data_IF_481821998505
#
_entry.id   IF_481821998505
#
_cell.length_a   1.000
_cell.length_b   1.000
_cell.length_c   1.000
_cell.angle_alpha   90.00
_cell.angle_beta   90.00
_cell.angle_gamma   90.00
#
_symmetry.space_group_name_H-M   'P 1'
#
loop_
_entity.id
_entity.type
_entity.pdbx_description
1 polymer ?
#
# COMPACT_ATOMS: atom_id res chain seq x y z
N UNK A 1 25.16 84.41 1.88
CA UNK A 1 25.61 83.76 0.50
C UNK A 1 27.23 83.87 -0.12
N UNK A 2 27.86 82.95 0.10
CA UNK A 2 29.22 83.42 -0.29
C UNK A 2 30.29 82.59 -0.86
N UNK A 3 30.96 82.80 -2.00
CA UNK A 3 31.94 83.17 -2.46
C UNK A 3 32.77 82.14 -2.79
N UNK A 4 33.46 82.24 -3.55
CA UNK A 4 34.94 81.26 -4.11
C UNK A 4 35.84 81.29 -3.58
N UNK A 5 37.01 80.25 -3.63
CA UNK A 5 38.34 80.20 -2.89
C UNK A 5 39.07 81.24 -3.44
N UNK A 6 40.06 81.20 -3.06
CA UNK A 6 41.31 80.37 -3.02
C UNK A 6 42.32 80.95 -1.30
N UNK A 7 44.01 80.66 -1.19
CA UNK A 7 44.81 79.97 -1.12
C UNK A 7 46.07 79.76 -0.32
N UNK A 8 46.26 78.78 0.15
CA UNK A 8 47.85 78.93 -0.44
C UNK A 8 49.06 78.33 1.84
N UNK A 9 49.74 77.60 1.57
CA UNK A 9 51.19 77.36 2.01
C UNK A 9 51.38 75.90 2.30
N UNK A 10 52.41 75.07 1.93
CA UNK A 10 53.79 75.11 1.83
C UNK A 10 54.15 73.88 2.98
N UNK A 11 54.93 72.69 2.12
CA UNK A 11 55.45 71.79 2.27
C UNK A 11 56.63 71.76 3.20
N UNK A 12 57.64 70.71 3.31
CA UNK A 12 57.50 69.40 3.02
C UNK A 12 58.25 68.47 4.02
N UNK A 13 58.24 67.17 3.34
CA UNK A 13 59.68 66.38 4.15
C UNK A 13 59.61 65.24 4.42
N UNK A 14 60.60 63.90 4.50
CA UNK A 14 60.81 62.96 4.36
C UNK A 14 60.35 61.89 4.85
N UNK A 15 60.04 60.25 4.35
CA UNK A 15 60.55 59.10 4.50
C UNK A 15 61.98 58.76 4.45
N UNK A 16 62.86 57.83 5.19
CA UNK A 16 62.81 56.87 4.92
C UNK A 16 63.08 55.66 6.54
N UNK A 17 62.64 54.45 6.09
CA UNK A 17 63.31 53.73 6.03
C UNK A 17 64.00 52.79 7.67
N UNK A 18 63.26 51.45 7.47
CA UNK A 18 63.74 50.22 8.49
C UNK A 18 63.53 49.80 9.83
N UNK A 19 62.69 48.57 9.66
CA UNK A 19 63.40 46.99 10.81
C UNK A 19 62.86 47.21 11.94
N UNK A 20 62.12 46.13 12.24
CA UNK A 20 62.15 45.60 13.80
C UNK A 20 60.45 44.73 13.74
N UNK A 21 60.62 43.43 14.07
CA UNK A 21 59.54 42.53 14.40
C UNK A 21 59.09 42.98 15.99
N UNK A 22 57.38 42.92 16.19
CA UNK A 22 57.78 41.21 16.49
C UNK A 22 56.00 41.19 16.65
N UNK A 23 55.17 40.53 16.32
CA UNK A 23 54.03 39.83 17.22
C UNK A 23 53.21 40.61 18.18
N UNK A 24 51.66 40.77 16.93
CA UNK A 24 50.81 40.65 17.64
C UNK A 24 49.41 41.30 17.25
N UNK A 25 49.35 41.61 15.73
CA UNK A 25 48.54 42.47 15.00
C UNK A 25 47.70 41.44 13.75
N UNK A 26 47.67 40.00 13.56
CA UNK A 26 47.75 39.32 12.64
C UNK A 26 45.84 38.56 12.86
N UNK A 27 45.61 39.00 14.40
CA UNK A 27 44.61 38.20 14.33
C UNK A 27 43.16 39.09 14.70
N UNK A 28 43.03 40.14 13.98
CA UNK A 28 41.72 41.14 13.84
C UNK A 28 41.19 41.75 12.57
N UNK A 29 42.25 41.62 11.47
CA UNK A 29 42.32 41.69 9.97
C UNK A 29 41.84 40.83 9.30
N UNK A 30 41.57 39.39 9.62
CA UNK A 30 40.66 38.63 8.88
C UNK A 30 39.30 38.35 8.60
N UNK A 31 38.48 39.26 10.25
CA UNK A 31 37.05 39.40 10.37
C UNK A 31 36.49 40.10 9.63
N UNK A 32 37.38 41.19 9.05
CA UNK A 32 36.69 42.66 8.22
C UNK A 32 36.71 42.43 7.32
N UNK A 33 36.95 41.24 6.50
CA UNK A 33 36.70 40.79 4.85
C UNK A 33 35.94 40.06 5.06
N UNK A 34 35.15 39.62 5.61
CA UNK A 34 34.05 38.94 5.12
C UNK A 34 32.32 39.32 5.22
N UNK A 35 32.41 40.24 5.11
CA UNK A 35 31.51 41.48 4.63
C UNK A 35 31.33 42.44 3.83
N UNK A 36 31.79 41.97 2.12
CA UNK A 36 31.78 43.26 1.44
C UNK A 36 32.09 42.90 -0.22
N UNK A 37 32.13 41.70 -0.45
CA UNK A 37 31.64 41.03 -1.99
C UNK A 37 30.99 39.68 -2.29
N UNK A 38 29.71 39.99 -1.80
CA UNK A 38 28.70 39.75 -1.91
C UNK A 38 28.08 40.08 -3.48
N UNK A 39 27.39 39.58 -4.17
CA UNK A 39 26.96 39.43 -5.83
C UNK A 39 28.03 39.46 -7.00
N UNK A 40 27.47 38.39 -7.83
CA UNK A 40 28.16 37.49 -9.14
C UNK A 40 29.23 36.83 -9.54
N UNK A 41 29.27 35.89 -9.69
CA UNK A 41 29.98 35.01 -10.42
C UNK A 41 30.60 33.73 -9.10
N UNK A 42 30.15 33.35 -8.26
CA UNK A 42 30.12 31.84 -7.81
C UNK A 42 28.95 31.00 -7.66
N UNK A 43 27.72 31.58 -8.00
CA UNK A 43 26.21 31.09 -8.19
C UNK A 43 26.00 29.81 -9.23
N UNK A 44 27.01 29.23 -10.34
CA UNK A 44 26.95 28.96 -11.18
C UNK A 44 27.34 27.37 -11.30
N UNK A 45 28.15 27.23 -10.26
CA UNK A 45 28.95 25.33 -10.51
C UNK A 45 29.35 25.29 -9.24
N UNK A 46 28.19 24.74 -8.21
CA UNK A 46 28.70 23.61 -6.92
C UNK A 46 27.12 23.25 -6.46
N UNK A 47 25.62 22.90 -7.09
CA UNK A 47 25.04 22.81 -6.55
C UNK A 47 24.70 21.43 -7.25
N UNK A 48 25.00 20.66 -8.34
CA UNK A 48 24.31 19.71 -9.34
C UNK A 48 25.26 18.38 -9.04
N UNK A 49 26.30 18.36 -8.16
CA UNK A 49 26.63 16.86 -8.02
C UNK A 49 27.25 16.44 -6.61
N UNK A 50 26.83 17.45 -5.18
CA UNK A 50 27.17 16.65 -4.16
C UNK A 50 25.72 15.88 -3.16
N UNK A 51 24.52 16.49 -4.14
CA UNK A 51 23.12 15.98 -3.85
C UNK A 51 23.14 14.03 -4.89
N UNK A 52 24.15 13.94 -5.53
CA UNK A 52 23.54 12.67 -6.37
C UNK A 52 24.67 11.53 -5.41
N UNK A 53 25.58 11.75 -4.71
CA UNK A 53 26.75 10.68 -4.72
C UNK A 53 26.01 10.44 -3.12
N UNK A 54 25.15 11.31 -1.93
CA UNK A 54 24.41 11.07 -0.54
C UNK A 54 23.22 10.03 -1.07
N UNK A 55 22.74 10.27 -1.93
CA UNK A 55 21.42 9.72 -2.10
C UNK A 55 22.12 8.15 -2.88
N UNK A 56 23.18 8.63 -3.96
CA UNK A 56 23.26 7.00 -4.17
C UNK A 56 24.13 5.62 -3.50
N UNK A 57 24.31 6.45 -2.58
CA UNK A 57 25.33 5.40 -1.67
C UNK A 57 24.36 4.98 -0.69
N UNK A 58 23.40 5.51 -0.22
CA UNK A 58 22.39 5.23 1.13
C UNK A 58 21.29 3.98 -0.12
N UNK A 59 20.88 4.00 -1.26
CA UNK A 59 20.09 3.03 -2.19
C UNK A 59 21.10 2.14 -2.94
N UNK A 60 22.55 2.18 -2.75
CA UNK A 60 23.05 1.03 -3.23
C UNK A 60 23.54 0.17 -2.32
N UNK A 61 23.70 0.90 -0.84
CA UNK A 61 23.83 0.16 -0.11
C UNK A 61 22.47 -0.53 0.46
N UNK A 62 21.43 0.22 0.29
CA UNK A 62 19.83 -1.00 0.60
C UNK A 62 19.84 -2.13 -0.03
N UNK A 63 20.12 -1.54 -1.89
CA UNK A 63 20.01 -3.13 -2.77
C UNK A 63 21.16 -3.55 -2.59
N UNK A 64 22.65 -3.68 -2.04
CA UNK A 64 23.12 -4.51 -1.74
C UNK A 64 23.03 -5.50 -0.42
N UNK A 65 21.96 -4.99 0.52
CA UNK A 65 21.64 -5.27 1.50
C UNK A 65 20.42 -6.38 1.28
N UNK A 66 19.62 -6.03 0.49
CA UNK A 66 18.65 -6.80 -0.24
C UNK A 66 19.19 -8.26 -0.82
N UNK A 67 19.83 -7.88 -1.71
CA UNK A 67 20.55 -8.97 -2.09
C UNK A 67 21.21 -9.91 -1.32
N UNK A 68 22.32 -9.37 -0.58
CA UNK A 68 22.78 -10.07 0.75
C UNK A 68 21.63 -11.04 1.76
N UNK A 69 20.70 -10.48 1.88
CA UNK A 69 19.62 -10.92 2.83
C UNK A 69 18.68 -12.23 2.03
N UNK A 70 18.81 -11.98 0.57
CA UNK A 70 18.42 -12.92 -0.44
C UNK A 70 19.33 -14.18 -0.33
N UNK A 71 20.33 -14.12 -0.16
CA UNK A 71 21.37 -15.05 -0.85
C UNK A 71 21.96 -15.63 0.55
N UNK A 72 21.75 -14.62 1.63
CA UNK A 72 22.05 -15.77 3.09
C UNK A 72 20.83 -16.20 3.68
N UNK A 73 19.36 -15.67 3.44
CA UNK A 73 18.23 -16.56 3.83
C UNK A 73 18.11 -18.13 4.16
N UNK A 74 18.43 -18.85 5.19
CA UNK A 74 17.92 -20.12 4.95
C UNK A 74 16.76 -20.12 4.80
N UNK A 75 16.10 -21.56 4.00
CA UNK A 75 14.71 -21.56 3.18
C UNK A 75 13.83 -21.01 5.09
N UNK A 76 13.20 -20.06 4.67
CA UNK A 76 12.61 -19.29 5.78
C UNK A 76 11.38 -20.64 5.30
N UNK A 77 11.08 -21.37 5.75
CA UNK A 77 10.01 -22.43 6.47
C UNK A 77 9.21 -21.17 7.39
N UNK A 78 8.38 -21.12 7.42
CA UNK A 78 7.30 -20.48 8.18
C UNK A 78 7.05 -21.89 8.79
N UNK A 79 7.57 -21.88 10.38
CA UNK A 79 6.87 -22.71 11.32
C UNK A 79 5.94 -22.18 12.06
N UNK A 80 5.04 -22.03 11.43
CA UNK A 80 4.06 -21.28 12.89
C UNK A 80 4.50 -21.72 14.25
N UNK A 81 4.29 -20.48 15.11
CA UNK A 81 4.82 -20.67 16.77
C UNK A 81 3.50 -22.20 17.03
N UNK A 82 4.85 -23.03 17.71
CA UNK A 82 4.57 -24.63 17.30
C UNK A 82 3.97 -24.68 18.63
N UNK A 83 2.60 -24.89 18.75
CA UNK A 83 1.59 -25.69 19.44
C UNK A 83 2.11 -27.01 19.88
N UNK A 84 2.70 -27.22 18.54
CA UNK A 84 3.38 -28.83 18.36
C UNK A 84 4.27 -28.99 19.42
N UNK A 85 4.21 -28.11 20.32
CA UNK A 85 5.64 -28.20 21.56
C UNK A 85 5.18 -28.71 22.98
N UNK A 86 3.51 -28.69 22.99
CA UNK A 86 2.96 -28.70 23.51
C UNK A 86 2.20 -30.31 23.47
N UNK A 87 2.31 -30.76 21.77
CA UNK A 87 1.43 -31.82 21.19
C UNK A 87 2.35 -33.25 21.73
N UNK A 88 3.60 -32.61 21.83
CA UNK A 88 4.98 -33.66 22.11
C UNK A 88 4.46 -34.79 23.18
N UNK A 89 3.62 -34.60 24.33
CA UNK A 89 3.31 -35.15 25.40
C UNK A 89 2.02 -36.05 25.21
N UNK A 90 1.47 -35.91 23.96
CA UNK A 90 0.41 -36.87 23.48
C UNK A 90 0.59 -37.77 22.60
N UNK A 91 1.85 -38.47 22.07
CA UNK A 91 2.16 -39.20 21.34
C UNK A 91 1.82 -40.65 21.67
N UNK A 92 0.86 -40.85 22.14
CA UNK A 92 0.54 -42.67 22.38
C UNK A 92 -0.97 -43.17 22.68
N UNK A 93 -1.57 -42.13 21.69
CA UNK A 93 -3.67 -42.48 21.72
C UNK A 93 -3.69 -41.90 19.82
N UNK A 94 -4.18 -42.70 19.38
CA UNK A 94 -4.25 -42.39 17.87
C UNK A 94 -5.83 -41.10 17.89
N UNK A 95 -5.84 -40.71 16.74
CA UNK A 95 -6.56 -39.62 17.02
C UNK A 95 -8.37 -40.00 17.57
N UNK A 96 -8.67 -39.51 18.71
CA UNK A 96 -9.76 -40.09 19.19
C UNK A 96 -10.57 -38.94 18.86
N UNK A 97 -11.27 -39.89 18.17
CA UNK A 97 -12.82 -38.59 17.65
C UNK A 97 -13.63 -38.10 18.80
N UNK A 98 -13.86 -36.81 19.22
CA UNK A 98 -14.45 -36.62 20.69
C UNK A 98 -15.83 -36.28 20.17
N UNK A 99 -16.41 -36.37 19.06
CA UNK A 99 -17.56 -36.14 18.43
C UNK A 99 -18.13 -34.92 19.26
N UNK A 100 -17.37 -34.25 19.75
CA UNK A 100 -17.66 -32.73 20.09
C UNK A 100 -18.42 -31.73 19.11
N UNK A 101 -17.59 -31.52 18.02
CA UNK A 101 -17.91 -30.86 16.79
C UNK A 101 -19.48 -31.23 16.36
N UNK A 102 -19.79 -32.83 16.01
CA UNK A 102 -20.73 -33.47 16.04
C UNK A 102 -21.61 -33.06 16.49
N UNK A 103 -21.64 -33.05 17.78
CA UNK A 103 -22.73 -32.90 19.01
C UNK A 103 -23.08 -31.35 19.25
N UNK A 104 -22.00 -30.20 18.84
CA UNK A 104 -22.52 -29.26 18.46
C UNK A 104 -23.59 -28.91 17.42
N UNK A 105 -23.01 -29.56 16.23
CA UNK A 105 -23.90 -29.36 15.12
C UNK A 105 -25.08 -29.97 15.19
N UNK A 106 -25.60 -30.78 15.66
CA UNK A 106 -26.81 -31.59 16.29
C UNK A 106 -27.27 -30.20 16.94
N UNK A 107 -26.60 -29.94 17.90
CA UNK A 107 -27.28 -28.66 18.98
C UNK A 107 -28.21 -27.51 18.34
N UNK A 108 -26.93 -26.66 17.15
CA UNK A 108 -27.59 -25.99 16.33
C UNK A 108 -28.31 -26.13 15.83
N UNK A 109 -28.95 -27.45 15.47
CA UNK A 109 -30.05 -27.84 14.37
C UNK A 109 -31.58 -27.36 15.36
N UNK A 110 -31.50 -27.40 16.52
CA UNK A 110 -32.21 -27.49 17.45
C UNK A 110 -32.72 -25.84 17.55
N UNK A 111 -34.30 -25.83 18.06
CA UNK A 111 -34.79 -24.25 18.23
C UNK A 111 -33.64 -23.72 19.92
N UNK A 112 -33.11 -23.20 19.42
CA UNK A 112 -32.49 -21.81 19.96
C UNK A 112 -32.38 -20.55 20.15
N UNK A 113 -32.22 -20.08 21.12
CA UNK A 113 -32.37 -18.13 21.65
C UNK A 113 -31.09 -18.06 20.56
N UNK A 114 -31.02 -16.46 20.32
CA UNK A 114 -30.07 -16.16 19.69
C UNK A 114 -28.60 -16.22 20.39
N UNK A 115 -28.57 -16.18 22.09
CA UNK A 115 -27.30 -15.89 22.87
C UNK A 115 -26.67 -17.71 22.87
N UNK A 116 -27.54 -18.80 22.74
CA UNK A 116 -27.30 -20.01 22.46
C UNK A 116 -26.25 -20.12 21.41
N UNK A 117 -27.20 -19.65 20.03
CA UNK A 117 -26.63 -20.34 18.71
C UNK A 117 -25.57 -19.54 18.45
N UNK A 118 -24.72 -17.77 19.11
CA UNK A 118 -23.63 -17.00 19.08
C UNK A 118 -22.71 -18.31 19.32
N UNK A 119 -23.13 -18.59 20.76
CA UNK A 119 -22.13 -19.29 21.57
C UNK A 119 -21.82 -20.41 20.76
N UNK A 120 -22.85 -21.18 19.85
CA UNK A 120 -22.51 -23.00 19.62
C UNK A 120 -21.91 -22.25 18.53
N UNK A 121 -22.03 -21.91 17.84
CA UNK A 121 -21.46 -20.66 16.49
C UNK A 121 -19.68 -20.65 16.69
N UNK A 122 -19.58 -19.72 17.70
CA UNK A 122 -18.68 -19.85 18.33
C UNK A 122 -17.10 -20.76 18.72
N UNK A 123 -18.51 -21.70 19.50
CA UNK A 123 -17.40 -23.10 20.01
C UNK A 123 -16.98 -24.75 18.43
N UNK A 124 -17.90 -23.92 17.32
CA UNK A 124 -17.99 -24.76 16.30
C UNK A 124 -16.99 -23.86 15.63
N UNK A 125 -16.43 -23.16 15.91
CA UNK A 125 -15.56 -22.33 15.18
C UNK A 125 -14.01 -22.38 16.07
N UNK A 126 -14.05 -22.54 16.99
CA UNK A 126 -12.77 -23.18 17.87
C UNK A 126 -12.44 -24.37 17.69
N UNK A 127 -13.65 -25.92 17.34
CA UNK A 127 -13.67 -27.37 17.35
C UNK A 127 -13.07 -27.28 15.69
N UNK A 128 -13.61 -26.02 14.98
CA UNK A 128 -12.90 -26.36 13.21
C UNK A 128 -11.32 -26.13 13.26
N UNK A 129 -11.00 -25.07 14.24
CA UNK A 129 -9.30 -24.76 14.53
C UNK A 129 -8.66 -26.02 15.52
N UNK A 130 -9.14 -26.58 16.04
CA UNK A 130 -8.46 -27.50 17.08
C UNK A 130 -8.86 -29.11 16.90
N UNK A 131 -9.67 -29.25 15.81
CA UNK A 131 -10.09 -31.08 15.68
C UNK A 131 -10.45 -31.03 14.08
N UNK A 132 -8.96 -31.00 13.39
CA UNK A 132 -8.66 -31.00 12.37
C UNK A 132 -9.25 -32.48 11.21
N UNK A 133 -9.31 -33.42 11.94
CA UNK A 133 -10.10 -34.61 11.71
C UNK A 133 -11.54 -34.67 11.63
N UNK A 134 -12.13 -34.36 12.88
CA UNK A 134 -13.12 -33.82 12.92
C UNK A 134 -14.17 -33.29 11.87
N UNK A 135 -13.53 -31.85 11.87
CA UNK A 135 -13.55 -31.07 10.89
C UNK A 135 -13.75 -31.32 9.12
N UNK A 136 -12.53 -31.99 9.12
CA UNK A 136 -12.52 -32.77 7.65
C UNK A 136 -13.57 -34.01 7.64
N UNK A 137 -14.23 -34.47 8.51
CA UNK A 137 -15.02 -35.15 8.39
C UNK A 137 -16.68 -34.60 8.38
N UNK A 138 -16.78 -33.52 8.84
CA UNK A 138 -18.08 -32.81 7.87
C UNK A 138 -18.52 -33.13 6.47
N UNK A 139 -20.08 -32.87 6.45
CA UNK A 139 -20.47 -32.48 5.40
C UNK A 139 -20.80 -31.30 4.60
N UNK A 140 -21.00 -31.57 3.38
CA UNK A 140 -21.90 -30.34 2.95
C UNK A 140 -23.02 -29.70 3.15
N UNK A 141 -23.84 -30.32 3.78
CA UNK A 141 -24.96 -30.20 4.39
C UNK A 141 -25.00 -29.38 5.97
N UNK A 142 -23.77 -29.63 6.67
CA UNK A 142 -23.19 -29.07 7.65
C UNK A 142 -22.54 -27.81 7.52
N UNK A 143 -22.13 -27.60 6.27
CA UNK A 143 -21.55 -26.12 5.88
C UNK A 143 -23.29 -25.46 5.46
N UNK A 144 -24.01 -25.62 5.05
CA UNK A 144 -25.18 -24.87 4.24
C UNK A 144 -25.97 -24.83 6.06
N UNK A 145 -26.03 -25.33 6.73
CA UNK A 145 -26.54 -25.41 8.00
C UNK A 145 -25.81 -24.07 8.29
N UNK A 146 -24.40 -23.93 8.78
CA UNK A 146 -23.87 -22.47 9.14
C UNK A 146 -23.82 -21.89 8.34
N UNK A 147 -24.21 -21.69 6.51
CA UNK A 147 -24.74 -20.39 6.12
C UNK A 147 -26.19 -20.03 6.20
N UNK A 148 -26.88 -20.78 6.29
CA UNK A 148 -28.02 -20.57 6.50
C UNK A 148 -28.27 -19.49 8.04
N UNK A 149 -27.45 -19.38 8.98
CA UNK A 149 -27.20 -18.43 9.61
C UNK A 149 -26.53 -16.38 9.64
N UNK A 150 -26.35 -16.86 8.49
CA UNK A 150 -26.01 -15.48 7.62
C UNK A 150 -27.14 -14.56 7.23
N UNK A 151 -28.14 -15.13 7.10
CA UNK A 151 -29.95 -15.00 7.29
C UNK A 151 -30.52 -14.73 8.50
N UNK A 152 -30.11 -14.77 9.87
CA UNK A 152 -29.97 -14.39 11.03
C UNK A 152 -30.80 -12.54 11.53
N UNK A 153 -31.56 -12.81 12.29
CA UNK A 153 -32.22 -11.06 12.61
C UNK A 153 -30.73 -10.72 13.45
N UNK A 154 -30.39 -11.65 14.26
CA UNK A 154 -29.43 -11.16 15.49
C UNK A 154 -28.20 -11.04 14.29
N UNK A 155 -26.87 -9.91 15.03
CA UNK A 155 -26.34 -9.42 14.21
C UNK A 155 -24.70 -10.55 14.67
N UNK A 156 -24.78 -10.81 16.07
CA UNK A 156 -24.01 -11.62 16.17
C UNK A 156 -23.67 -12.92 15.92
N UNK A 157 -24.99 -13.60 15.92
CA UNK A 157 -25.23 -14.71 15.17
C UNK A 157 -24.76 -14.55 13.96
N UNK A 158 -24.73 -13.95 12.75
CA UNK A 158 -24.20 -13.76 11.86
C UNK A 158 -22.91 -13.10 11.33
N UNK A 159 -22.16 -13.15 12.34
CA UNK A 159 -20.80 -12.90 12.89
C UNK A 159 -20.35 -13.95 13.15
N UNK A 160 -20.65 -14.75 14.14
CA UNK A 160 -20.32 -16.51 14.27
C UNK A 160 -20.48 -16.76 12.96
N UNK A 161 -21.24 -17.51 12.37
CA UNK A 161 -21.46 -17.69 11.23
C UNK A 161 -20.58 -17.62 10.40
N UNK A 162 -20.12 -16.37 10.26
CA UNK A 162 -19.45 -15.69 9.28
C UNK A 162 -17.56 -16.40 9.64
N UNK A 163 -17.60 -15.97 10.84
CA UNK A 163 -16.13 -16.86 11.16
C UNK A 163 -15.92 -18.66 11.38
N UNK A 164 -17.48 -18.78 11.72
CA UNK A 164 -17.45 -20.37 11.54
C UNK A 164 -16.82 -20.99 9.97
N UNK A 165 -17.94 -20.27 8.92
CA UNK A 165 -17.75 -20.48 7.71
C UNK A 165 -16.22 -20.27 6.73
N UNK A 166 -15.55 -19.42 8.06
CA UNK A 166 -14.15 -18.11 7.46
C UNK A 166 -13.00 -19.87 8.17
N UNK A 167 -13.28 -20.63 8.73
CA UNK A 167 -12.44 -21.31 9.66
C UNK A 167 -12.73 -22.86 8.91
N UNK A 168 -14.06 -23.13 8.26
CA UNK A 168 -14.15 -24.40 6.87
C UNK A 168 -13.60 -24.11 5.88
N UNK A 169 -13.29 -22.94 5.21
CA UNK A 169 -13.14 -22.06 4.60
C UNK A 169 -11.44 -22.40 4.34
N UNK A 170 -10.75 -22.83 5.72
CA UNK A 170 -9.77 -23.43 5.64
C UNK A 170 -9.23 -24.67 5.24
N UNK A 171 -10.04 -25.49 5.60
CA UNK A 171 -10.75 -26.74 4.83
C UNK A 171 -10.65 -26.43 3.37
N UNK A 172 -9.79 -27.50 2.29
CA UNK A 172 -10.04 -27.38 0.84
C UNK A 172 -10.87 -28.03 0.29
N UNK A 173 -11.72 -29.10 0.88
CA UNK A 173 -12.94 -29.48 0.73
C UNK A 173 -14.28 -28.45 0.68
N UNK A 174 -13.78 -27.64 1.49
CA UNK A 174 -15.36 -27.01 1.37
C UNK A 174 -15.18 -25.39 0.91
N UNK A 175 -13.93 -25.11 0.52
CA UNK A 175 -13.73 -23.59 -0.05
C UNK A 175 -14.91 -23.17 -1.16
N UNK A 176 -14.90 -24.40 -2.25
CA UNK A 176 -15.98 -23.93 -3.18
C UNK A 176 -17.87 -23.86 -2.40
N UNK A 177 -17.44 -25.04 -1.93
CA UNK A 177 -19.11 -24.86 -1.56
C UNK A 177 -19.54 -23.68 -1.00
N UNK A 178 -18.30 -23.01 0.07
CA UNK A 178 -18.99 -21.72 0.54
C UNK A 178 -18.60 -20.34 -0.54
N UNK A 179 -17.73 -20.39 -1.71
CA UNK A 179 -18.04 -19.75 -2.44
C UNK A 179 -19.36 -19.82 -2.79
N UNK A 180 -20.09 -20.53 -3.13
CA UNK A 180 -21.12 -20.38 -3.45
C UNK A 180 -22.58 -19.38 -2.77
N UNK A 181 -22.36 -19.11 -1.35
CA UNK A 181 -22.37 -17.76 -0.20
C UNK A 181 -21.93 -16.86 -0.82
N UNK A 182 -20.71 -16.56 -1.56
CA UNK A 182 -20.49 -15.05 -1.54
C UNK A 182 -21.28 -13.95 -1.83
N UNK A 183 -22.24 -14.03 -2.73
CA UNK A 183 -23.57 -13.16 -2.88
C UNK A 183 -24.29 -12.34 -1.49
N UNK A 184 -24.33 -13.23 -0.79
CA UNK A 184 -25.04 -13.23 0.34
C UNK A 184 -23.81 -12.45 1.47
N UNK A 185 -22.72 -13.21 1.52
CA UNK A 185 -21.45 -12.59 2.26
C UNK A 185 -21.21 -10.80 1.54
N UNK A 186 -21.45 -10.71 0.28
CA UNK A 186 -20.82 -9.49 -0.27
C UNK A 186 -22.06 -8.35 0.29
N UNK A 187 -23.72 -9.03 0.13
CA UNK A 187 -24.71 -8.53 0.34
C UNK A 187 -24.77 -7.61 1.69
N UNK A 188 -23.71 -9.00 3.08
CA UNK A 188 -23.50 -8.02 4.17
C UNK A 188 -22.47 -7.22 4.40
N UNK A 189 -21.30 -7.20 3.99
CA UNK A 189 -20.54 -6.40 4.00
C UNK A 189 -21.09 -5.11 3.73
N UNK A 190 -21.30 -4.91 2.52
CA UNK A 190 -22.01 -3.70 1.52
C UNK A 190 -23.42 -2.78 2.15
N UNK A 191 -23.80 -3.83 2.90
CA UNK A 191 -25.32 -2.85 3.31
C UNK A 191 -25.65 -2.95 5.06
N UNK A 192 -24.63 -3.52 5.69
CA UNK A 192 -24.68 -3.43 7.25
C UNK A 192 -23.50 -2.82 7.82
N UNK A 193 -23.42 -1.67 8.32
CA UNK A 193 -22.89 -0.91 8.36
C UNK A 193 -21.98 -1.40 9.95
N UNK A 194 -21.62 -2.14 10.02
CA UNK A 194 -20.98 -2.76 11.56
C UNK A 194 -19.80 -3.12 11.80
N UNK A 195 -18.66 -2.91 12.36
CA UNK A 195 -17.36 -2.80 12.36
C UNK A 195 -17.20 -4.59 12.44
N UNK A 196 -17.88 -5.38 13.37
CA UNK A 196 -17.10 -6.39 13.31
C UNK A 196 -17.42 -7.20 12.22
N UNK A 197 -19.05 -7.22 11.74
CA UNK A 197 -19.51 -7.58 10.76
C UNK A 197 -18.41 -7.62 9.20
N UNK A 198 -18.26 -6.16 8.92
CA UNK A 198 -16.86 -5.99 8.02
C UNK A 198 -15.85 -6.85 8.34
N UNK A 199 -14.82 -6.87 9.42
CA UNK A 199 -14.05 -7.74 9.71
C UNK A 199 -14.44 -9.19 9.37
N UNK A 200 -15.18 -9.64 9.85
CA UNK A 200 -16.38 -11.12 9.98
C UNK A 200 -15.94 -11.39 8.42
N UNK A 201 -16.93 -10.64 7.81
CA UNK A 201 -17.39 -10.90 5.87
C UNK A 201 -15.98 -10.98 5.42
N UNK A 202 -15.30 -10.04 5.82
CA UNK A 202 -14.01 -9.73 4.82
C UNK A 202 -12.77 -10.72 5.11
N UNK A 203 -12.70 -10.90 5.95
CA UNK A 203 -11.86 -11.56 6.17
C UNK A 203 -12.09 -13.28 5.71
N UNK A 204 -13.63 -13.48 6.01
CA UNK A 204 -14.11 -14.81 5.05
C UNK A 204 -13.89 -14.61 3.48
N UNK A 205 -14.26 -13.61 2.76
CA UNK A 205 -14.17 -12.82 1.58
C UNK A 205 -12.54 -13.15 0.95
N UNK A 206 -11.41 -12.53 2.00
CA UNK A 206 -9.94 -13.03 1.76
C UNK A 206 -9.43 -14.40 1.65
N UNK A 207 -10.18 -15.24 2.46
CA UNK A 207 -10.05 -16.26 2.10
C UNK A 207 -10.73 -17.30 0.95
N UNK A 208 -11.15 -16.83 0.51
CA UNK A 208 -11.90 -17.58 -0.82
C UNK A 208 -11.22 -17.33 -2.27
N UNK A 209 -11.27 -18.56 -2.77
CA UNK A 209 -10.88 -18.28 -4.13
C UNK A 209 -12.43 -17.35 -4.73
N UNK A 210 -11.88 -16.30 -5.73
CA UNK A 210 -13.08 -15.21 -6.07
C UNK A 210 -13.30 -15.81 -7.48
N UNK A 211 -13.91 -16.24 -8.37
CA UNK A 211 -13.99 -16.98 -9.67
C UNK A 211 -14.82 -15.60 -10.52
N UNK A 212 -14.24 -15.60 -11.93
CA UNK A 212 -14.73 -14.62 -12.74
C UNK A 212 -15.96 -14.24 -12.73
N UNK A 213 -16.96 -15.37 -12.55
CA UNK A 213 -18.05 -15.05 -12.43
C UNK A 213 -19.12 -14.30 -11.50
N UNK A 214 -18.27 -13.99 -10.40
CA UNK A 214 -18.61 -13.10 -9.30
C UNK A 214 -18.10 -11.48 -9.93
N UNK A 215 -17.25 -11.31 -11.00
CA UNK A 215 -17.30 -10.05 -11.02
C UNK A 215 -17.86 -9.23 -11.20
N UNK A 216 -19.11 -9.24 -11.92
CA UNK A 216 -20.24 -8.00 -11.84
C UNK A 216 -20.84 -7.76 -10.22
N UNK A 217 -20.52 -8.58 -9.31
CA UNK A 217 -21.16 -8.85 -8.07
C UNK A 217 -20.12 -7.60 -7.15
N UNK A 218 -18.72 -8.31 -7.40
CA UNK A 218 -17.69 -7.27 -6.69
C UNK A 218 -17.80 -5.76 -7.39
N UNK A 219 -18.15 -5.61 -8.45
CA UNK A 219 -17.95 -4.12 -9.56
C UNK A 219 -19.36 -3.08 -8.84
N UNK A 220 -20.26 -4.10 -8.20
CA UNK A 220 -21.31 -3.14 -7.79
C UNK A 220 -21.06 -3.26 -6.25
N UNK A 221 -20.27 -3.66 -5.61
CA UNK A 221 -19.61 -3.46 -4.33
C UNK A 221 -18.43 -2.59 -4.28
N UNK A 222 -18.17 -2.13 -5.54
CA UNK A 222 -16.85 -1.64 -4.92
C UNK A 222 -16.77 0.15 -4.19
N UNK A 223 -17.83 0.55 -4.76
CA UNK A 223 -18.38 1.91 -3.99
C UNK A 223 -18.00 1.42 -2.42
N UNK A 224 -19.11 0.64 -2.05
CA UNK A 224 -18.85 0.63 -0.50
C UNK A 224 -18.03 -0.40 0.50
N UNK A 225 -16.76 -1.35 -0.81
CA UNK A 225 -15.94 -1.48 -0.56
C UNK A 225 -14.83 -0.19 -0.31
N UNK A 226 -14.90 0.76 -0.68
CA UNK A 226 -13.98 1.97 -0.78
C UNK A 226 -14.39 3.44 -0.10
N UNK A 227 -15.75 3.15 0.61
CA UNK A 227 -16.12 3.59 1.98
C UNK A 227 -15.61 3.17 3.13
N UNK A 228 -15.26 1.57 3.35
CA UNK A 228 -14.67 1.48 4.20
C UNK A 228 -13.19 1.08 4.34
N UNK A 229 -12.85 1.04 3.39
CA UNK A 229 -11.46 1.97 3.21
C UNK A 229 -11.21 3.22 3.73
N UNK A 230 -12.39 4.29 3.46
CA UNK A 230 -12.25 5.61 3.86
C UNK A 230 -12.16 5.87 5.24
N UNK A 231 -13.39 5.51 5.85
CA UNK A 231 -13.84 5.69 7.29
C UNK A 231 -14.20 4.58 8.13
N UNK A 232 -13.72 3.21 7.85
CA UNK A 232 -13.50 1.95 8.27
C UNK A 232 -12.69 2.02 9.46
N UNK A 233 -12.83 1.07 10.43
CA UNK A 233 -11.53 0.67 11.71
C UNK A 233 -10.50 0.23 10.86
N UNK A 234 -9.09 0.45 11.85
CA UNK A 234 -8.07 -0.35 11.05
C UNK A 234 -7.72 -1.57 10.87
N UNK A 235 -8.83 -2.13 11.43
CA UNK A 235 -8.53 -3.61 11.05
C UNK A 235 -9.57 -4.07 9.74
N UNK A 236 -10.81 -3.31 9.63
CA UNK A 236 -11.43 -3.60 8.42
C UNK A 236 -10.92 -2.80 7.42
N UNK A 237 -10.04 -1.81 7.79
CA UNK A 237 -9.42 -1.12 6.48
C UNK A 237 -8.00 -1.99 5.95
N UNK A 238 -7.53 -2.69 6.99
CA UNK A 238 -6.71 -3.93 6.34
C UNK A 238 -6.98 -5.04 5.96
N UNK A 239 -7.99 -5.13 6.29
CA UNK A 239 -8.91 -6.84 5.52
C UNK A 239 -9.55 -6.11 4.08
N UNK A 240 -10.25 -4.87 3.67
CA UNK A 240 -10.70 -4.55 2.57
C UNK A 240 -9.54 -4.33 1.47
N UNK A 241 -8.49 -3.64 2.11
CA UNK A 241 -7.33 -3.36 1.31
C UNK A 241 -6.51 -4.55 0.70
N UNK A 242 -6.48 -6.04 1.58
CA UNK A 242 -6.32 -6.87 0.99
C UNK A 242 -6.82 -7.57 -0.16
N UNK A 243 -8.43 -7.77 0.20
CA UNK A 243 -9.51 -7.64 -1.05
C UNK A 243 -8.95 -7.17 -2.39
N UNK A 244 -9.11 -5.60 -2.19
CA UNK A 244 -8.84 -4.73 -3.42
C UNK A 244 -7.32 -4.95 -4.03
N UNK A 245 -6.81 -5.43 -3.17
CA UNK A 245 -5.38 -5.49 -3.54
C UNK A 245 -4.98 -6.79 -4.44
N UNK A 246 -6.20 -7.61 -4.31
CA UNK A 246 -6.51 -9.12 -4.94
C UNK A 246 -6.72 -8.72 -6.47
N UNK A 247 -7.95 -7.95 -6.35
CA UNK A 247 -8.78 -7.97 -7.22
C UNK A 247 -8.33 -6.88 -8.19
N UNK A 248 -7.65 -6.04 -7.52
CA UNK A 248 -6.70 -5.33 -8.55
C UNK A 248 -5.71 -5.77 -9.62
N UNK A 249 -5.40 -7.34 -9.19
CA UNK A 249 -4.40 -8.01 -10.46
C UNK A 249 -5.98 -8.83 -11.25
N UNK A 250 -6.59 -8.83 -11.27
CA UNK A 250 -8.01 -8.92 -11.90
C UNK A 250 -7.93 -7.70 -12.71
N UNK A 251 -7.64 -8.07 -14.40
CA UNK A 251 -7.88 -6.79 -15.59
C UNK A 251 -9.02 -6.56 -15.71
N UNK A 252 -10.01 -7.50 -15.45
CA UNK A 252 -11.55 -7.10 -15.32
C UNK A 252 -11.56 -6.12 -14.70
N UNK A 253 -11.16 -6.01 -13.74
CA UNK A 253 -11.33 -5.32 -12.50
C UNK A 253 -10.93 -3.64 -12.47
N UNK A 254 -10.02 -4.11 -12.53
CA UNK A 254 -8.75 -3.24 -12.37
C UNK A 254 -9.03 -1.39 -12.45
N UNK A 255 -10.09 -1.19 -14.09
CA UNK A 255 -10.69 0.02 -13.94
C UNK A 255 -11.58 0.42 -13.14
N UNK A 256 -12.52 -0.79 -12.88
CA UNK A 256 -13.74 0.31 -11.67
C UNK A 256 -13.10 0.29 -10.31
N UNK A 257 -12.20 -0.16 -10.11
CA UNK A 257 -11.44 0.04 -8.81
C UNK A 257 -10.74 1.75 -8.68
N UNK A 258 -9.97 1.41 -9.47
CA UNK A 258 -9.19 3.15 -10.12
C UNK A 258 -10.09 3.86 -10.39
N UNK A 259 -11.36 3.87 -10.89
CA UNK A 259 -12.74 4.75 -11.17
C UNK A 259 -13.75 4.94 -9.86
N UNK A 260 -13.40 4.28 -8.72
CA UNK A 260 -13.96 4.74 -7.32
C UNK A 260 -13.62 5.70 -6.94
N UNK A 261 -14.61 6.64 -6.56
CA UNK A 261 -14.72 8.12 -6.08
C UNK A 261 -13.85 7.88 -4.72
N UNK A 262 -13.17 8.67 -4.48
CA UNK A 262 -12.65 8.81 -3.00
C UNK A 262 -13.12 10.19 -2.79
N UNK A 263 -12.76 10.51 -0.87
CA UNK A 263 -12.67 11.74 -0.28
C UNK A 263 -11.58 12.64 -0.45
N UNK A 264 -11.51 13.71 -0.19
CA UNK A 264 -10.55 14.52 -0.87
C UNK A 264 -9.14 14.60 0.11
N UNK A 265 -9.81 14.03 1.09
CA UNK A 265 -8.45 13.28 1.84
C UNK A 265 -7.69 12.27 2.11
N UNK A 266 -8.39 11.46 1.04
CA UNK A 266 -7.59 10.46 0.94
C UNK A 266 -6.21 10.02 0.91
N UNK A 267 -5.29 10.69 0.54
CA UNK A 267 -4.29 10.80 1.36
C UNK A 267 -3.51 10.84 2.54
N UNK A 268 -4.65 10.85 2.87
CA UNK A 268 -4.24 10.61 4.69
C UNK A 268 -4.10 9.13 5.02
N UNK A 269 -4.73 8.27 4.61
CA UNK A 269 -4.52 6.78 4.46
C UNK A 269 -2.65 6.66 4.68
N UNK A 270 -1.75 7.67 4.10
CA UNK A 270 -0.45 7.18 4.05
C UNK A 270 0.25 8.10 5.00
N UNK A 271 -0.13 8.71 6.04
CA UNK A 271 0.39 9.23 7.31
C UNK A 271 1.05 8.54 8.18
N UNK A 272 2.09 8.88 8.20
CA UNK A 272 3.56 8.21 9.28
C UNK A 272 2.90 7.93 10.75
N UNK A 273 1.91 8.48 10.87
CA UNK A 273 1.16 8.21 12.14
C UNK A 273 0.32 6.88 12.52
N UNK A 274 -0.09 6.48 11.22
CA UNK A 274 -0.86 5.51 11.11
C UNK A 274 -0.24 4.08 11.73
N UNK A 275 -0.89 2.58 12.41
CA UNK A 275 -0.27 1.81 12.47
C UNK A 275 0.74 1.59 11.38
N UNK A 276 1.39 0.67 11.44
CA UNK A 276 2.80 -0.16 10.28
C UNK A 276 2.05 -1.31 9.73
N UNK A 277 0.88 -1.87 10.31
CA UNK A 277 0.02 -2.85 9.69
C UNK A 277 -0.82 -2.39 8.37
N UNK A 278 -1.58 -1.22 8.55
CA UNK A 278 -2.75 -0.36 7.84
C UNK A 278 -1.22 0.15 6.84
N UNK A 279 -0.54 1.25 7.32
CA UNK A 279 0.09 1.59 6.30
C UNK A 279 1.19 0.51 4.89
N UNK A 280 1.50 -0.50 5.93
CA UNK A 280 2.46 -1.39 5.01
C UNK A 280 0.62 -2.01 4.05
N UNK A 281 -0.66 -1.91 4.23
CA UNK A 281 -1.48 -2.46 3.47
C UNK A 281 -2.34 -1.68 2.27
N UNK A 282 -1.85 -0.47 3.13
CA UNK A 282 -2.26 0.61 2.03
C UNK A 282 -1.44 1.14 0.78
N UNK A 283 0.13 0.70 1.10
CA UNK A 283 1.56 0.45 0.38
C UNK A 283 1.59 -0.34 -1.03
N UNK A 284 0.86 -1.55 -0.21
CA UNK A 284 1.06 -3.38 -1.25
C UNK A 284 -0.20 -2.76 -2.24
N UNK A 285 -1.35 -1.93 -1.20
CA UNK A 285 -2.51 -1.76 -2.45
C UNK A 285 -2.08 -0.72 -3.52
N UNK A 286 -1.53 0.21 -3.54
CA UNK A 286 -0.70 1.13 -4.40
C UNK A 286 0.01 0.88 -5.02
N UNK A 287 0.87 -0.14 -4.60
CA UNK A 287 1.97 -1.46 -5.56
C UNK A 287 0.83 -1.87 -6.73
N UNK A 288 0.41 -2.79 -6.21
CA UNK A 288 -0.59 -3.61 -6.79
C UNK A 288 -1.62 -2.70 -7.92
N UNK A 289 -2.01 -1.81 -7.75
CA UNK A 289 -2.44 -0.44 -8.74
C UNK A 289 -1.58 -0.01 -9.66
N UNK A 290 -0.27 0.08 -8.86
CA UNK A 290 0.75 0.74 -9.84
C UNK A 290 1.17 -0.23 -10.98
N UNK A 291 1.56 -1.35 -10.52
CA UNK A 291 1.46 -2.99 -11.17
C UNK A 291 0.40 -2.97 -12.40
N UNK A 292 -0.78 -3.21 -12.04
CA UNK A 292 -1.77 -3.46 -12.58
C UNK A 292 -1.98 -2.37 -13.74
N UNK A 293 -1.29 -0.95 -13.85
CA UNK A 293 -1.42 -0.02 -14.85
C UNK A 293 -0.72 -0.01 -15.74
N UNK A 294 0.37 -1.12 -15.60
CA UNK A 294 1.84 -1.71 -16.68
C UNK A 294 1.62 -2.54 -17.16
N UNK A 295 0.59 -3.41 -17.00
CA UNK A 295 0.23 -4.38 -18.27
C UNK A 295 -0.28 -3.89 -19.29
N UNK A 296 0.38 -4.38 -20.37
CA UNK A 296 0.52 -4.29 -21.91
C UNK A 296 -0.97 -3.80 -22.24
N UNK A 297 -1.75 -5.01 -21.57
CA UNK A 297 -3.64 -5.00 -22.02
C UNK A 297 -4.42 -3.73 -21.69
N UNK A 298 -4.10 -3.17 -20.44
CA UNK A 298 -4.31 -2.11 -19.63
C UNK A 298 -3.85 -0.96 -20.65
N UNK A 299 -2.34 -0.83 -20.71
CA UNK A 299 -2.05 0.45 -21.52
C UNK A 299 -2.76 0.60 -22.88
N UNK A 300 -2.72 -0.61 -23.72
CA UNK A 300 -3.75 -0.57 -25.03
C UNK A 300 -4.78 0.41 -24.95
N UNK A 301 -5.43 0.49 -23.54
CA UNK A 301 -7.02 1.02 -23.97
C UNK A 301 -7.03 2.24 -23.24
N UNK A 302 -7.32 3.69 -23.86
CA UNK A 302 -7.26 5.00 -23.26
C UNK A 302 -8.91 5.00 -22.58
N UNK A 303 -8.09 4.94 -21.09
CA UNK A 303 -9.38 5.25 -19.82
C UNK A 303 -9.59 6.16 -19.48
N UNK A 304 -10.55 6.89 -19.52
CA UNK A 304 -11.59 7.90 -18.93
C UNK A 304 -11.59 7.69 -17.31
N UNK A 305 -11.05 8.36 -16.49
CA UNK A 305 -11.35 8.43 -15.08
C UNK A 305 -11.89 9.69 -14.61
N UNK A 306 -12.96 9.89 -13.91
CA UNK A 306 -13.76 10.73 -12.86
C UNK A 306 -12.19 11.56 -12.20
N UNK A 307 -12.80 13.17 -11.68
CA UNK A 307 -12.19 13.62 -11.33
C UNK A 307 -11.76 13.20 -9.64
N UNK A 308 -12.54 12.68 -8.87
CA UNK A 308 -12.95 12.31 -7.76
C UNK A 308 -12.29 11.32 -7.41
N UNK A 309 -11.84 10.31 -8.58
CA UNK A 309 -11.70 8.71 -8.85
C UNK A 309 -10.25 8.18 -7.87
N UNK A 310 -9.92 7.28 -7.20
CA UNK A 310 -8.76 6.65 -6.87
C UNK A 310 -7.86 6.85 -7.44
N UNK A 311 -7.68 6.87 -8.97
CA UNK A 311 -6.80 7.10 -9.83
C UNK A 311 -6.36 8.71 -9.80
N UNK A 312 -7.36 9.41 -9.84
CA UNK A 312 -6.72 11.13 -9.92
C UNK A 312 -6.17 10.92 -8.58
N UNK A 313 -6.88 10.67 -7.98
CA UNK A 313 -6.12 10.73 -5.91
C UNK A 313 -4.48 10.47 -5.90
N UNK A 314 -4.37 9.20 -6.44
CA UNK A 314 -3.34 8.75 -6.45
C UNK A 314 -1.95 8.62 -7.57
N UNK A 315 -2.62 9.16 -8.89
CA UNK A 315 -1.74 8.92 -9.70
C UNK A 315 -1.89 10.07 -10.69
N UNK A 316 -2.82 11.00 -10.44
CA UNK A 316 -3.13 12.58 -11.67
C UNK A 316 -1.98 12.99 -10.81
N UNK A 317 -2.10 14.83 -11.93
CA UNK A 317 -0.98 15.27 -12.07
C UNK A 317 -1.01 15.97 -11.12
N UNK A 318 -2.14 16.42 -10.43
CA UNK A 318 -2.00 17.24 -9.00
C UNK A 318 -2.11 16.49 -7.70
N UNK A 319 -2.07 14.59 -7.89
CA UNK A 319 -1.50 14.13 -6.61
C UNK A 319 -0.18 14.63 -5.76
N UNK A 320 -0.51 13.90 -4.38
CA UNK A 320 0.23 14.48 -3.38
C UNK A 320 1.36 13.37 -3.10
N UNK A 321 0.77 12.19 -3.56
CA UNK A 321 1.28 11.10 -3.63
C UNK A 321 2.84 10.57 -3.13
N UNK A 322 3.93 11.28 -3.74
CA UNK A 322 4.95 11.15 -3.73
C UNK A 322 5.46 12.04 -2.85
N UNK A 323 5.09 12.94 -2.33
CA UNK A 323 5.37 13.77 -1.04
C UNK A 323 5.19 12.87 0.32
N UNK A 324 4.03 11.85 0.36
CA UNK A 324 3.65 10.77 1.48
C UNK A 324 4.46 9.99 1.25
N UNK A 325 4.53 9.47 -0.04
CA UNK A 325 5.77 7.88 0.29
C UNK A 325 7.27 8.44 0.74
N UNK A 326 7.86 9.93 0.73
CA UNK A 326 9.11 10.44 0.83
C UNK A 326 8.86 10.19 2.62
N UNK A 327 8.25 11.30 2.76
CA UNK A 327 7.95 10.76 4.42
C UNK A 327 7.78 9.49 5.24
N UNK A 328 7.15 8.45 4.41
CA UNK A 328 7.56 7.17 4.81
C UNK A 328 8.40 6.33 4.81
N UNK A 329 9.96 7.27 4.09
CA UNK A 329 10.95 6.56 3.47
C UNK A 329 11.74 6.38 5.34
N UNK A 330 11.49 7.18 6.08
CA UNK A 330 12.26 6.93 7.32
C UNK A 330 10.88 7.04 8.35
N UNK A 331 10.04 6.35 8.15
CA UNK A 331 9.25 5.46 9.33
C UNK A 331 9.53 4.30 9.94
N UNK A 332 9.52 4.21 11.36
CA UNK A 332 10.64 3.27 12.37
C UNK A 332 10.62 1.85 11.76
N UNK A 333 9.50 1.44 11.20
CA UNK A 333 8.71 0.15 10.66
C UNK A 333 9.84 -0.07 9.29
N UNK A 334 10.70 -1.35 9.58
CA UNK A 334 11.52 -1.65 8.03
C UNK A 334 10.41 -2.17 6.90
N UNK A 335 9.80 -2.68 7.27
CA UNK A 335 8.69 -3.14 6.11
C UNK A 335 7.83 -2.29 5.53
N UNK A 336 7.38 -0.81 6.45
CA UNK A 336 6.97 -0.02 5.93
C UNK A 336 8.16 0.98 4.90
N UNK A 337 8.98 0.85 5.04
CA UNK A 337 10.01 1.71 4.51
C UNK A 337 10.44 0.94 2.98
N UNK A 338 10.20 -0.46 3.07
CA UNK A 338 10.84 -0.89 1.93
C UNK A 338 9.38 -1.21 1.41
N UNK A 339 8.20 -1.38 1.64
CA UNK A 339 7.04 -1.32 0.38
C UNK A 339 7.07 -0.28 0.09
N UNK A 340 7.32 1.01 0.80
CA UNK A 340 6.93 2.60 0.59
C UNK A 340 8.14 2.88 -1.47
N UNK A 341 9.70 2.02 -0.71
CA UNK A 341 10.25 2.18 -1.73
C UNK A 341 9.84 1.80 -3.02
N UNK A 342 9.26 0.61 -2.83
CA UNK A 342 8.65 -0.50 -4.00
C UNK A 342 7.87 0.09 -4.64
N UNK A 343 6.74 1.19 -4.08
CA UNK A 343 5.85 1.83 -4.59
C UNK A 343 6.38 3.08 -5.53
N UNK A 344 7.33 3.35 -4.99
CA UNK A 344 8.91 4.92 -5.84
C UNK A 344 8.82 3.89 -6.91
N UNK A 345 9.78 2.78 -6.94
CA UNK A 345 9.96 2.54 -7.96
C UNK A 345 8.69 2.12 -9.29
N UNK A 346 7.68 1.33 -9.09
CA UNK A 346 6.73 1.12 -9.52
C UNK A 346 5.92 1.70 -10.24
N UNK A 347 5.98 3.34 -9.63
CA UNK A 347 5.67 4.73 -10.31
C UNK A 347 6.66 5.39 -11.21
N UNK A 348 7.89 5.41 -10.72
CA UNK A 348 9.01 5.71 -11.66
C UNK A 348 9.14 5.14 -12.96
N UNK A 349 9.07 3.58 -12.89
CA UNK A 349 8.86 2.42 -14.25
C UNK A 349 8.04 3.22 -15.06
N UNK A 350 7.03 3.34 -14.68
CA UNK A 350 5.61 4.04 -15.37
C UNK A 350 6.12 5.29 -16.16
N UNK A 351 6.26 5.88 -15.09
CA UNK A 351 6.94 7.49 -16.37
C UNK A 351 7.93 7.05 -17.12
N UNK A 352 8.92 6.22 -17.31
CA UNK A 352 9.94 5.79 -18.26
C UNK A 352 9.51 5.38 -19.35
N UNK A 353 8.20 4.29 -19.10
CA UNK A 353 7.36 3.83 -20.10
C UNK A 353 6.76 4.83 -21.12
N UNK A 354 5.85 5.87 -20.14
CA UNK A 354 5.12 6.76 -21.29
C UNK A 354 5.74 7.65 -21.53
N UNK A 355 6.81 8.26 -21.56
CA UNK A 355 8.10 8.64 -21.99
C UNK A 355 8.48 7.97 -23.35
N UNK A 356 9.23 7.37 -22.85
CA UNK A 356 9.66 6.13 -24.09
C UNK A 356 8.44 6.02 -25.39
N UNK A 357 7.27 5.79 -24.87
CA UNK A 357 6.12 5.84 -25.84
C UNK A 357 5.92 7.04 -26.41
N UNK A 358 6.02 7.98 -25.86
CA UNK A 358 5.58 9.22 -26.32
C UNK A 358 6.94 9.84 -27.32
N UNK A 359 8.03 9.66 -27.08
CA UNK A 359 9.02 9.59 -28.10
C UNK A 359 9.09 9.09 -29.55
N UNK A 360 8.79 7.64 -28.85
CA UNK A 360 8.56 6.76 -30.56
C UNK A 360 7.23 7.01 -30.78
N UNK A 361 6.20 7.51 -30.57
CA UNK A 361 5.21 8.10 -31.22
C UNK A 361 5.92 9.57 -32.12
N UNK A 362 6.35 10.37 -31.57
CA UNK A 362 6.67 12.08 -32.09
C UNK A 362 8.12 11.20 -33.14
N UNK A 363 8.70 10.82 -33.22
CA UNK A 363 8.90 10.05 -34.08
C UNK A 363 8.61 9.00 -35.26
N UNK A 364 7.64 8.74 -35.01
CA UNK A 364 6.64 8.06 -36.23
C UNK A 364 6.04 9.52 -36.86
N UNK A 365 5.86 10.59 -36.19
CA UNK A 365 4.81 11.66 -36.78
C UNK A 365 6.01 12.59 -37.68
N UNK A 366 6.55 12.44 -37.30
CA UNK A 366 8.27 13.22 -37.98
C UNK A 366 8.53 12.42 -39.15
N UNK A 367 8.27 11.40 -38.82
CA UNK A 367 8.58 10.42 -40.91
C UNK A 367 7.61 10.55 -41.33
N UNK A 368 6.19 10.85 -41.14
CA UNK A 368 4.98 11.11 -42.14
C UNK A 368 4.77 12.70 -42.64
N UNK A 369 5.29 13.72 -41.79
CA UNK A 369 5.47 14.86 -42.54
C UNK A 369 6.42 15.57 -43.43
N UNK A 370 7.41 14.54 -43.77
CA UNK A 370 8.50 14.77 -44.66
C UNK A 370 8.13 14.68 -45.99
N UNK A 371 6.88 13.84 -46.62
CA UNK A 371 6.77 13.10 -47.84
C UNK A 371 4.94 13.90 -47.97
N UNK A 372 4.95 15.15 -47.89
CA UNK A 372 4.08 16.00 -48.51
C UNK A 372 4.21 17.50 -48.93
N UNK A 373 6.01 17.70 -49.48
CA UNK A 373 5.75 19.07 -50.06
C UNK A 373 6.31 19.43 -51.71
N UNK A 374 6.74 18.12 -51.91
CA UNK A 374 7.02 18.06 -53.67
C UNK A 374 6.18 17.64 -54.75
N UNK A 375 4.40 17.84 -54.82
CA UNK A 375 3.96 17.67 -55.97
C UNK A 375 3.37 18.65 -56.25
N UNK A 376 3.55 19.80 -56.68
CA UNK A 376 3.13 21.12 -57.31
C UNK A 376 3.93 22.00 -57.92
N UNK A 377 4.71 21.25 -58.71
CA UNK A 377 5.70 22.20 -59.66
C UNK A 377 5.85 21.35 -60.56
N UNK A 378 5.61 21.28 -61.95
CA UNK A 378 5.63 21.17 -63.66
C UNK A 378 4.77 20.95 -64.36
#
# INVERSE_FOLDING_TARGET
MTSLVPPARSRPGQCPVTAGSDSRTWLLSAAARWRGRKMQCWEKITSKNMLSMATGAGAIYLLYRTIQAGLNSPAFSMEPVSIAKLAVQQENLGPKDSGELRRLLMSLNQKQDEYAKSMILHSITRCVYLLESEASACSYEDIRLMASYLDDRDKDVKIHALNALKAFAGIRKFRIKIQEFVPKILELVTSYWDTELHIAGLRLLNGLPLPDHTHPLLRRAMPALMEIVQTGSSLAQVQVLKLLSTLAQKEDLLYDILNCQVHADFLNLFHASLSGNLLREVLVFAERLSEGRLTPQYQSVHWEYNELSLHEALFGDSSRLADRLLALIVHPEEEVQIQACKVILSIQLSKEEAAAISTAQRMQSSFFDTDEEDLCES
#
